data_IF_401541432363
#
_entry.id   IF_401541432363
#
_cell.length_a   1.000
_cell.length_b   1.000
_cell.length_c   1.000
_cell.angle_alpha   90.00
_cell.angle_beta   90.00
_cell.angle_gamma   90.00
#
_symmetry.space_group_name_H-M   'P 1'
#
loop_
_entity.id
_entity.type
_entity.pdbx_description
1 polymer ?
#
# COMPACT_ATOMS: atom_id res chain seq x y z
N UNK A 1 40.35 3.60 -71.42
CA UNK A 1 40.16 4.07 -72.68
C UNK A 1 38.66 3.81 -72.83
N UNK A 2 37.73 5.10 -72.92
CA UNK A 2 36.77 5.79 -74.04
C UNK A 2 35.24 5.02 -73.97
N UNK A 3 34.71 5.52 -74.15
CA UNK A 3 33.53 7.29 -74.02
C UNK A 3 32.15 7.27 -73.28
N UNK A 4 31.86 7.85 -72.50
CA UNK A 4 31.52 9.30 -72.89
C UNK A 4 30.25 9.15 -74.26
N UNK A 5 29.22 9.60 -74.17
CA UNK A 5 28.49 10.79 -73.54
C UNK A 5 27.06 10.73 -74.25
N UNK A 6 26.09 10.98 -73.35
CA UNK A 6 24.85 12.18 -74.38
C UNK A 6 24.04 12.34 -72.90
N UNK A 7 24.27 13.41 -72.16
CA UNK A 7 23.92 15.03 -72.26
C UNK A 7 22.30 15.29 -71.62
N UNK A 8 21.86 15.68 -70.14
CA UNK A 8 22.07 17.10 -70.26
C UNK A 8 20.01 17.18 -70.61
N UNK A 9 19.48 18.27 -69.90
CA UNK A 9 19.60 19.40 -68.90
C UNK A 9 18.56 20.13 -68.48
N UNK A 10 18.75 20.21 -67.19
CA UNK A 10 17.85 21.42 -66.60
C UNK A 10 16.20 21.65 -67.28
N UNK A 11 15.20 21.86 -66.52
CA UNK A 11 15.21 23.47 -65.48
C UNK A 11 13.97 23.22 -64.58
N UNK A 12 13.94 22.99 -63.54
CA UNK A 12 14.08 24.80 -62.62
C UNK A 12 12.68 25.17 -61.93
N UNK A 13 13.09 25.58 -60.84
CA UNK A 13 12.39 26.25 -59.79
C UNK A 13 10.96 27.03 -60.08
N UNK A 14 9.76 26.48 -59.48
CA UNK A 14 8.81 27.62 -59.35
C UNK A 14 7.82 27.54 -57.99
N UNK A 15 8.73 28.24 -56.82
CA UNK A 15 8.26 27.87 -55.30
C UNK A 15 6.77 28.54 -55.53
N UNK A 16 5.92 28.77 -56.07
CA UNK A 16 4.98 29.40 -56.28
C UNK A 16 3.29 28.92 -56.58
N UNK A 17 3.34 27.72 -56.86
CA UNK A 17 1.67 26.79 -56.66
C UNK A 17 1.19 26.54 -55.37
N UNK A 18 2.06 26.13 -54.50
CA UNK A 18 1.63 25.55 -53.16
C UNK A 18 1.15 26.68 -51.82
N UNK A 19 1.31 27.73 -52.14
CA UNK A 19 0.50 28.72 -51.32
C UNK A 19 -1.04 28.96 -51.79
N UNK A 20 -1.52 28.55 -52.67
CA UNK A 20 -2.86 28.89 -53.23
C UNK A 20 -3.81 28.02 -52.84
N UNK A 21 -3.34 26.57 -53.07
CA UNK A 21 -4.11 25.55 -52.46
C UNK A 21 -4.85 25.71 -50.56
N UNK A 22 -3.85 26.06 -50.32
CA UNK A 22 -4.08 26.68 -48.53
C UNK A 22 -4.97 27.41 -48.22
N UNK A 23 -5.07 28.62 -48.83
CA UNK A 23 -6.41 29.89 -48.92
C UNK A 23 -6.93 29.66 -49.24
N UNK A 24 -7.47 28.48 -50.24
CA UNK A 24 -8.83 28.41 -50.77
C UNK A 24 -9.61 27.70 -50.03
N UNK A 25 -9.03 26.62 -49.15
CA UNK A 25 -9.57 25.44 -48.30
C UNK A 25 -9.83 26.47 -46.53
N UNK A 26 -9.09 27.35 -46.45
CA UNK A 26 -9.07 28.38 -45.54
C UNK A 26 -10.60 29.41 -45.53
N UNK A 27 -10.55 29.78 -46.68
CA UNK A 27 -11.77 30.72 -47.24
C UNK A 27 -13.39 30.02 -47.66
N UNK A 28 -12.90 28.26 -47.78
CA UNK A 28 -14.02 28.14 -47.92
C UNK A 28 -14.60 27.60 -46.91
N UNK A 29 -13.96 27.17 -45.83
CA UNK A 29 -14.11 26.61 -44.51
C UNK A 29 -14.55 27.61 -43.41
N UNK A 30 -14.32 29.24 -43.86
CA UNK A 30 -15.08 30.25 -43.15
C UNK A 30 -16.14 30.86 -43.72
N UNK A 31 -16.66 30.64 -44.71
CA UNK A 31 -17.93 30.96 -45.95
C UNK A 31 -18.78 29.59 -45.39
N UNK A 32 -18.39 28.47 -44.91
CA UNK A 32 -19.10 27.53 -44.52
C UNK A 32 -19.39 27.62 -43.08
N UNK A 33 -18.64 28.17 -42.25
CA UNK A 33 -18.97 28.25 -40.77
C UNK A 33 -19.87 30.08 -40.69
N UNK A 34 -19.52 30.77 -41.69
CA UNK A 34 -20.78 32.05 -41.57
C UNK A 34 -21.78 31.44 -42.37
N UNK A 35 -22.28 30.38 -43.05
CA UNK A 35 -23.38 30.50 -43.66
C UNK A 35 -24.31 29.19 -43.06
N UNK A 36 -23.40 28.38 -41.87
CA UNK A 36 -24.20 27.56 -41.17
C UNK A 36 -24.84 27.96 -39.22
N UNK A 37 -24.49 29.74 -39.69
CA UNK A 37 -25.16 30.25 -38.53
C UNK A 37 -26.46 30.68 -38.59
N UNK A 38 -26.94 30.20 -39.60
CA UNK A 38 -28.46 29.95 -39.75
C UNK A 38 -29.29 29.84 -38.32
N UNK A 39 -29.89 30.80 -38.29
CA UNK A 39 -31.27 30.59 -37.29
C UNK A 39 -31.10 30.11 -35.86
N UNK A 40 -30.25 30.57 -34.85
CA UNK A 40 -30.25 30.09 -33.21
C UNK A 40 -31.72 31.18 -33.14
N UNK A 41 -33.00 31.46 -33.82
CA UNK A 41 -34.10 32.19 -33.32
C UNK A 41 -34.18 31.21 -31.81
N UNK A 42 -34.41 32.19 -30.89
CA UNK A 42 -34.53 31.10 -29.58
C UNK A 42 -35.54 30.50 -29.19
N UNK A 43 -35.28 28.99 -29.65
CA UNK A 43 -36.19 27.68 -28.73
C UNK A 43 -36.55 28.27 -27.28
N UNK A 44 -37.24 28.59 -26.86
CA UNK A 44 -37.79 28.60 -25.66
C UNK A 44 -37.68 26.99 -25.61
N UNK A 45 -36.82 26.70 -24.55
CA UNK A 45 -36.95 25.35 -23.96
C UNK A 45 -38.76 24.98 -23.52
N UNK A 46 -39.25 23.67 -24.22
CA UNK A 46 -40.76 23.53 -23.48
C UNK A 46 -40.24 23.04 -21.63
N UNK A 47 -40.92 23.61 -21.09
CA UNK A 47 -40.50 23.44 -19.62
C UNK A 47 -40.59 21.98 -19.16
N UNK A 48 -39.77 21.17 -19.42
CA UNK A 48 -39.87 19.56 -19.49
C UNK A 48 -40.48 19.13 -18.28
N UNK A 49 -41.00 19.90 -17.27
CA UNK A 49 -42.27 19.25 -16.26
C UNK A 49 -43.73 19.75 -16.69
N UNK A 50 -44.67 19.29 -17.91
CA UNK A 50 -45.78 19.83 -17.53
C UNK A 50 -46.91 19.63 -16.72
N UNK A 51 -46.52 18.39 -16.01
CA UNK A 51 -47.44 17.92 -14.37
C UNK A 51 -46.16 17.62 -13.52
N UNK A 52 -45.94 18.61 -13.05
CA UNK A 52 -45.38 18.99 -11.68
C UNK A 52 -46.46 18.37 -10.47
N UNK A 53 -46.44 17.31 -10.34
CA UNK A 53 -47.46 16.79 -8.91
C UNK A 53 -46.53 17.77 -7.80
N UNK A 54 -47.90 18.73 -7.35
CA UNK A 54 -47.40 19.36 -6.65
C UNK A 54 -47.15 18.31 -4.94
N UNK A 55 -45.81 18.25 -4.87
CA UNK A 55 -45.67 17.69 -3.15
C UNK A 55 -46.56 18.35 -2.61
N UNK A 56 -47.54 17.53 -1.25
CA UNK A 56 -47.84 17.94 -0.92
C UNK A 56 -46.67 18.71 0.45
N UNK A 57 -46.78 19.79 0.64
CA UNK A 57 -46.60 20.79 1.86
C UNK A 57 -46.53 19.94 2.53
N UNK A 58 -45.39 19.71 3.49
CA UNK A 58 -45.06 18.77 5.78
C UNK A 58 -46.31 19.42 6.12
N UNK A 59 -47.34 19.47 6.41
CA UNK A 59 -48.57 19.58 7.45
C UNK A 59 -47.47 19.54 8.65
N UNK A 60 -48.10 20.56 9.01
CA UNK A 60 -47.11 21.52 10.51
C UNK A 60 -47.42 20.22 11.25
N UNK A 61 -46.54 19.83 12.43
CA UNK A 61 -46.43 18.60 13.40
C UNK A 61 -47.54 18.34 14.04
N UNK A 62 -48.17 17.68 14.15
CA UNK A 62 -49.51 17.56 14.85
C UNK A 62 -49.26 17.66 16.87
N UNK A 63 -50.11 18.26 17.74
CA UNK A 63 -50.24 18.54 18.90
C UNK A 63 -49.91 16.47 19.41
N UNK A 64 -50.18 15.58 18.81
CA UNK A 64 -49.89 14.05 19.59
C UNK A 64 -48.47 13.60 18.76
N UNK A 65 -48.42 14.16 17.96
CA UNK A 65 -46.43 13.86 16.85
C UNK A 65 -45.55 14.92 18.35
N UNK A 66 -46.11 16.24 18.36
CA UNK A 66 -45.13 16.67 19.63
C UNK A 66 -44.89 16.14 20.72
N UNK A 67 -46.11 15.37 21.01
CA UNK A 67 -46.30 14.89 22.98
C UNK A 67 -45.21 13.39 21.89
N UNK A 68 -45.16 12.64 20.85
CA UNK A 68 -44.28 11.62 20.58
C UNK A 68 -42.74 11.64 20.87
N UNK A 69 -42.47 13.02 20.30
CA UNK A 69 -41.00 13.21 20.69
C UNK A 69 -40.36 13.91 21.68
N UNK A 70 -41.03 14.03 22.69
CA UNK A 70 -40.82 13.86 24.58
C UNK A 70 -40.35 12.97 24.71
N UNK A 71 -39.74 11.73 24.06
CA UNK A 71 -39.97 10.32 24.53
C UNK A 71 -38.43 10.60 24.34
N UNK A 72 -37.16 10.96 24.80
CA UNK A 72 -36.18 10.74 24.48
C UNK A 72 -35.40 10.05 24.53
N UNK A 73 -35.16 9.70 22.72
CA UNK A 73 -34.24 9.25 21.96
C UNK A 73 -33.50 8.46 23.20
N UNK A 74 -32.66 7.71 23.73
CA UNK A 74 -31.32 7.61 24.52
C UNK A 74 -30.80 7.30 22.73
N UNK A 75 -30.17 8.17 22.17
CA UNK A 75 -29.57 8.12 21.77
C UNK A 75 -28.09 7.72 21.96
N UNK A 76 -27.99 6.24 22.51
CA UNK A 76 -26.82 5.68 22.62
C UNK A 76 -25.95 6.62 21.38
N UNK A 77 -24.96 6.63 21.79
CA UNK A 77 -23.84 7.51 21.53
C UNK A 77 -23.86 7.18 19.73
N UNK A 78 -24.27 7.34 19.03
CA UNK A 78 -23.78 7.14 17.73
C UNK A 78 -22.37 7.85 17.78
N UNK A 79 -21.45 7.29 17.97
CA UNK A 79 -20.24 8.30 18.27
C UNK A 79 -19.83 7.49 16.22
N UNK A 80 -20.01 8.52 15.49
CA UNK A 80 -19.68 8.57 13.71
C UNK A 80 -18.67 8.56 14.35
N UNK A 81 -17.49 8.16 14.07
CA UNK A 81 -16.07 7.89 14.14
C UNK A 81 -15.44 8.91 13.04
N UNK A 82 -15.26 9.92 13.52
CA UNK A 82 -14.61 11.40 13.00
C UNK A 82 -14.11 10.94 12.10
N UNK A 83 -13.97 10.75 11.07
CA UNK A 83 -13.49 10.44 9.47
C UNK A 83 -14.08 10.65 8.25
N UNK A 84 -13.67 10.80 6.97
CA UNK A 84 -13.65 10.76 5.91
C UNK A 84 -13.86 8.97 5.42
N UNK A 85 -14.78 8.05 4.96
CA UNK A 85 -14.60 6.86 4.34
C UNK A 85 -14.83 6.89 2.93
N UNK A 86 -14.62 6.00 2.22
CA UNK A 86 -14.83 5.46 1.03
C UNK A 86 -14.84 3.92 0.57
N UNK A 87 -16.00 3.72 -0.09
CA UNK A 87 -15.82 2.36 -0.24
C UNK A 87 -15.54 2.54 -2.39
N UNK A 88 -15.12 1.26 -2.16
CA UNK A 88 -14.62 1.50 -4.25
C UNK A 88 -15.40 -0.44 -4.52
N UNK A 89 -15.88 -0.23 -5.32
CA UNK A 89 -16.97 -1.73 -5.91
C UNK A 89 -16.23 -1.51 -7.15
N UNK A 90 -15.72 -2.80 -7.69
CA UNK A 90 -15.80 -3.09 -8.78
C UNK A 90 -16.46 -3.23 -9.91
N UNK A 91 -16.79 -3.59 -11.47
CA UNK A 91 -18.03 -3.59 -12.38
C UNK A 91 -18.80 -4.45 -11.86
N UNK A 92 -18.39 -5.54 -11.38
CA UNK A 92 -19.58 -6.52 -10.89
C UNK A 92 -20.05 -6.29 -9.30
N UNK A 93 -19.53 -5.04 -8.54
CA UNK A 93 -20.50 -4.68 -7.02
C UNK A 93 -19.55 -4.90 -6.01
N UNK A 94 -18.41 -6.06 -6.45
CA UNK A 94 -17.84 -6.05 -5.40
C UNK A 94 -16.80 -5.55 -4.82
N UNK A 95 -17.06 -5.72 -3.39
CA UNK A 95 -15.91 -4.15 -3.05
C UNK A 95 -14.42 -4.79 -3.18
N UNK A 96 -13.80 -3.67 -3.51
CA UNK A 96 -12.25 -4.24 -4.38
C UNK A 96 -11.62 -3.00 -3.06
N UNK A 97 -11.67 -2.01 -3.16
CA UNK A 97 -11.24 -0.84 -1.73
C UNK A 97 -12.14 -0.40 -0.68
N UNK A 98 -11.75 -0.46 0.39
CA UNK A 98 -12.22 0.84 1.33
C UNK A 98 -10.95 1.75 2.07
N UNK A 99 -11.56 2.65 2.27
CA UNK A 99 -10.36 3.47 2.68
C UNK A 99 -10.78 4.58 3.62
N UNK A 100 -10.32 5.10 4.63
CA UNK A 100 -10.51 6.10 5.41
C UNK A 100 -9.60 7.00 6.47
N UNK A 101 -10.01 7.78 6.99
CA UNK A 101 -8.84 8.98 7.34
C UNK A 101 -9.47 9.68 8.42
N UNK A 102 -8.64 10.19 9.22
CA UNK A 102 -9.15 11.04 10.09
C UNK A 102 -9.28 12.45 9.58
N UNK A 103 -8.57 12.52 8.53
CA UNK A 103 -8.66 13.90 7.76
C UNK A 103 -8.67 13.37 6.13
N UNK A 104 -8.99 14.03 5.06
CA UNK A 104 -8.90 14.42 3.67
C UNK A 104 -8.62 15.78 3.14
N UNK A 105 -7.65 16.06 2.95
CA UNK A 105 -7.62 17.23 2.18
C UNK A 105 -7.52 16.94 0.67
N UNK A 106 -8.36 16.98 -0.02
CA UNK A 106 -8.51 17.11 -1.98
C UNK A 106 -7.07 18.17 -2.18
N UNK A 107 -6.31 17.84 -3.33
CA UNK A 107 -5.41 18.28 -3.61
C UNK A 107 -5.81 18.70 -5.51
N UNK A 108 -5.46 19.31 -6.16
CA UNK A 108 -5.18 19.19 -7.91
C UNK A 108 -4.71 18.15 -8.64
N UNK A 109 -5.11 17.82 -9.66
CA UNK A 109 -4.58 16.37 -10.32
C UNK A 109 -5.26 15.18 -9.83
N UNK A 110 -6.35 15.45 -8.77
CA UNK A 110 -7.10 13.92 -8.22
C UNK A 110 -5.78 13.31 -7.16
N UNK A 111 -5.17 14.07 -6.40
CA UNK A 111 -4.17 13.87 -5.15
C UNK A 111 -5.21 14.61 -3.72
N UNK A 112 -4.78 13.52 -3.05
CA UNK A 112 -5.78 13.78 -1.78
C UNK A 112 -4.38 13.51 -0.61
N UNK A 113 -3.93 14.27 0.19
CA UNK A 113 -3.50 14.21 1.83
C UNK A 113 -4.25 13.84 2.46
N UNK A 114 -3.83 13.08 2.93
CA UNK A 114 -5.09 12.55 4.81
C UNK A 114 -3.55 12.07 5.56
N UNK A 115 -4.42 12.25 6.98
CA UNK A 115 -3.89 12.42 8.36
C UNK A 115 -4.75 10.96 9.04
N UNK A 116 -3.78 9.93 9.61
CA UNK A 116 -4.32 8.95 10.05
C UNK A 116 -4.99 7.52 8.65
N UNK A 117 -4.55 7.65 7.56
CA UNK A 117 -5.14 6.80 6.30
C UNK A 117 -4.97 5.45 6.93
N UNK A 118 -6.23 4.50 6.83
CA UNK A 118 -6.17 3.58 6.67
C UNK A 118 -7.07 2.84 5.48
N UNK A 119 -6.26 2.17 4.97
CA UNK A 119 -6.76 1.51 3.44
C UNK A 119 -6.79 -0.16 3.86
N UNK A 120 -7.96 -0.75 2.94
CA UNK A 120 -8.25 -2.16 3.01
C UNK A 120 -8.42 -2.37 1.35
N UNK A 121 -7.08 -3.20 0.80
CA UNK A 121 -7.51 -3.73 -0.15
C UNK A 121 -7.74 -5.36 -0.62
N UNK A 122 -9.14 -5.45 -1.24
CA UNK A 122 -9.40 -6.91 -1.30
C UNK A 122 -9.01 -7.16 -2.77
N UNK A 123 -8.14 -8.63 -2.68
CA UNK A 123 -7.33 -9.25 -3.38
C UNK A 123 -7.88 -10.51 -3.62
N UNK A 124 -8.92 -10.79 -4.62
CA UNK A 124 -9.62 -12.23 -4.58
C UNK A 124 -10.77 -12.31 -3.31
N UNK A 125 -11.07 -13.35 -2.79
CA UNK A 125 -12.06 -13.68 -2.39
C UNK A 125 -11.53 -13.70 -0.77
N UNK A 126 -10.10 -14.23 -1.07
CA UNK A 126 -9.67 -14.88 0.59
C UNK A 126 -8.49 -14.55 0.74
N UNK A 127 -7.93 -13.26 -0.07
CA UNK A 127 -6.93 -11.96 0.37
C UNK A 127 -7.38 -10.76 0.95
N UNK A 128 -6.64 -9.78 1.48
CA UNK A 128 -6.70 -8.69 2.21
C UNK A 128 -5.61 -8.44 2.52
N UNK A 129 -4.82 -6.83 1.81
CA UNK A 129 -4.01 -6.10 2.24
C UNK A 129 -4.31 -5.17 3.20
N UNK A 130 -4.49 -4.72 4.73
CA UNK A 130 -4.20 -3.46 5.06
C UNK A 130 -3.05 -2.46 4.75
N UNK A 131 -3.11 -1.41 5.12
CA UNK A 131 -2.15 -0.57 4.72
C UNK A 131 -2.52 0.76 6.04
N UNK A 132 -1.81 1.05 6.52
CA UNK A 132 -2.19 2.43 7.69
C UNK A 132 -0.53 3.20 7.72
N UNK A 133 -0.98 4.64 8.42
CA UNK A 133 0.39 5.40 8.92
C UNK A 133 -0.29 6.68 9.52
N UNK A 134 0.89 7.34 9.65
CA UNK A 134 0.60 8.90 10.39
C UNK A 134 -0.22 9.69 9.28
N UNK A 135 0.96 9.71 7.95
CA UNK A 135 0.06 10.65 7.08
C UNK A 135 0.05 9.94 5.57
N UNK A 136 -0.29 10.57 4.64
CA UNK A 136 -0.80 9.66 3.18
C UNK A 136 -1.02 11.06 2.43
N UNK A 137 -0.34 10.35 1.24
CA UNK A 137 -0.71 11.40 -0.05
C UNK A 137 -0.62 10.30 -1.34
N UNK A 138 -1.92 9.92 -1.80
CA UNK A 138 -2.05 9.46 -2.73
C UNK A 138 -3.02 9.57 -3.91
N UNK A 139 -3.02 9.11 -5.19
CA UNK A 139 -3.57 9.74 -6.77
C UNK A 139 -4.75 8.90 -6.59
N UNK A 140 -5.85 9.67 -6.90
CA UNK A 140 -7.88 9.11 -6.92
C UNK A 140 -8.58 9.13 -8.16
N UNK A 141 -7.70 8.40 -9.03
CA UNK A 141 -8.74 9.12 -10.75
C UNK A 141 -9.67 8.99 -10.70
N UNK A 142 -10.22 7.50 -9.84
CA UNK A 142 -11.91 7.34 -10.37
C UNK A 142 -12.05 6.45 -8.73
N UNK A 143 -11.73 7.87 -7.59
CA UNK A 143 -12.33 7.60 -5.67
C UNK A 143 -11.50 6.18 -5.47
N UNK A 144 -10.99 5.42 -6.05
CA UNK A 144 -9.56 4.67 -5.59
C UNK A 144 -8.04 4.51 -5.35
N UNK A 145 -7.86 4.36 -4.40
CA UNK A 145 -6.43 4.69 -3.98
C UNK A 145 -5.76 3.95 -5.56
N UNK A 146 -4.95 4.32 -6.22
CA UNK A 146 -4.07 4.45 -7.39
C UNK A 146 -2.82 3.93 -7.30
N UNK A 147 -2.01 5.02 -6.67
CA UNK A 147 -0.95 5.34 -6.31
C UNK A 147 -0.36 6.31 -5.36
N UNK A 148 0.30 6.17 -4.17
CA UNK A 148 0.85 7.02 -3.18
C UNK A 148 1.88 6.61 -2.34
N UNK A 149 2.19 7.76 -1.48
CA UNK A 149 3.23 7.53 -0.32
C UNK A 149 2.08 7.69 1.02
N UNK A 150 3.10 6.65 2.42
CA UNK A 150 2.75 6.79 3.23
C UNK A 150 3.77 7.08 3.87
N UNK A 151 3.35 7.54 5.48
CA UNK A 151 4.84 8.56 5.60
C UNK A 151 4.22 8.41 7.53
N UNK A 152 5.60 7.95 8.38
CA UNK A 152 5.33 7.68 10.04
C UNK A 152 4.81 6.38 9.96
N UNK A 153 5.34 5.30 10.94
CA UNK A 153 4.37 4.08 11.18
C UNK A 153 3.70 3.34 10.72
N UNK A 154 4.67 3.45 9.80
CA UNK A 154 3.90 2.65 8.26
C UNK A 154 3.67 1.12 8.48
N UNK A 155 2.34 0.38 8.70
CA UNK A 155 2.50 -0.93 8.79
C UNK A 155 1.49 -1.49 7.62
N UNK A 156 1.88 -2.45 6.97
CA UNK A 156 1.31 -3.22 5.80
C UNK A 156 1.06 -4.55 6.41
N UNK A 157 -0.35 -5.04 6.16
CA UNK A 157 -0.25 -6.49 6.72
C UNK A 157 -1.51 -7.55 5.60
N UNK A 158 -0.76 -8.03 5.14
CA UNK A 158 -1.31 -9.12 4.53
C UNK A 158 -2.23 -10.38 4.96
N UNK A 159 -3.34 -10.71 4.33
CA UNK A 159 -4.42 -11.65 4.95
C UNK A 159 -4.57 -12.89 4.37
N UNK A 160 -5.02 -14.10 4.03
CA UNK A 160 -5.28 -14.98 3.60
C UNK A 160 -6.57 -15.73 4.38
N UNK A 161 -7.45 -15.85 3.98
CA UNK A 161 -8.34 -16.88 4.85
C UNK A 161 -8.15 -18.31 4.85
N UNK A 162 -8.51 -19.22 5.47
CA UNK A 162 -7.97 -20.66 5.49
C UNK A 162 -9.23 -20.87 4.14
N UNK A 163 -8.82 -22.39 3.47
CA UNK A 163 -10.01 -22.76 2.99
C UNK A 163 -11.39 -22.86 2.57
N UNK A 164 -12.10 -22.07 2.02
CA UNK A 164 -13.05 -22.02 1.80
C UNK A 164 -13.88 -20.89 3.08
N UNK A 165 -13.08 -20.15 3.58
CA UNK A 165 -13.68 -19.51 4.57
C UNK A 165 -13.23 -18.10 4.21
N UNK A 166 -14.14 -17.17 4.56
CA UNK A 166 -14.44 -15.90 4.08
C UNK A 166 -13.66 -14.67 5.52
N UNK A 167 -12.89 -13.82 5.27
CA UNK A 167 -12.27 -12.95 6.07
C UNK A 167 -13.37 -12.01 6.90
N UNK A 168 -13.41 -12.58 8.21
CA UNK A 168 -14.08 -10.98 9.10
C UNK A 168 -13.58 -10.03 9.56
N UNK A 169 -14.77 -9.12 9.70
CA UNK A 169 -13.32 -7.69 9.93
C UNK A 169 -14.12 -6.93 11.41
N UNK A 170 -13.60 -6.94 12.29
CA UNK A 170 -14.13 -5.75 13.40
C UNK A 170 -13.78 -4.24 13.31
N UNK A 171 -14.64 -3.75 12.81
CA UNK A 171 -14.36 -2.58 12.36
C UNK A 171 -13.73 -2.50 10.68
N UNK A 172 -12.21 -1.75 10.65
CA UNK A 172 -11.62 -1.93 9.31
C UNK A 172 -10.65 -3.23 9.62
N UNK A 173 -10.30 -3.64 10.73
CA UNK A 173 -9.52 -4.94 11.13
C UNK A 173 -9.51 -6.67 10.67
N UNK A 174 -9.15 -7.17 10.22
CA UNK A 174 -9.36 -8.21 9.97
C UNK A 174 -8.93 -9.23 10.94
N UNK A 175 -10.53 -10.13 11.03
CA UNK A 175 -10.29 -10.90 12.63
C UNK A 175 -9.31 -12.11 12.18
N UNK A 176 -8.12 -12.35 11.49
CA UNK A 176 -7.59 -13.54 11.32
C UNK A 176 -6.19 -12.84 11.68
N UNK A 177 -5.34 -13.77 12.14
CA UNK A 177 -3.71 -13.63 11.99
C UNK A 177 -2.93 -12.95 11.04
N UNK A 178 -2.39 -11.98 10.68
CA UNK A 178 -1.65 -11.39 9.26
C UNK A 178 -0.58 -13.01 9.08
N UNK A 179 -0.73 -13.03 8.02
CA UNK A 179 0.36 -13.81 7.21
C UNK A 179 2.01 -13.09 6.85
N UNK A 180 1.42 -11.55 7.17
CA UNK A 180 2.72 -10.81 6.88
C UNK A 180 2.74 -9.89 7.19
N UNK A 181 3.48 -9.10 8.26
CA UNK A 181 3.60 -7.43 8.85
C UNK A 181 4.51 -6.93 7.93
N UNK A 182 4.38 -5.89 7.57
CA UNK A 182 5.76 -5.06 7.35
C UNK A 182 6.02 -3.88 8.11
N UNK A 183 6.76 -3.47 8.71
CA UNK A 183 6.48 -2.10 9.46
C UNK A 183 7.78 -0.95 8.92
N UNK A 184 7.52 -0.49 8.13
CA UNK A 184 8.32 1.12 7.90
C UNK A 184 8.38 2.62 8.20
N UNK A 185 9.09 3.41 8.05
CA UNK A 185 9.04 4.41 8.52
C UNK A 185 7.96 5.25 7.16
N UNK A 186 8.49 5.08 5.76
CA UNK A 186 7.67 5.22 4.57
C UNK A 186 7.74 4.15 3.58
N UNK A 187 6.47 4.28 2.68
CA UNK A 187 6.27 3.25 1.95
C UNK A 187 5.70 4.12 0.83
N UNK A 188 5.60 3.41 -0.39
CA UNK A 188 5.20 4.03 -1.87
C UNK A 188 4.50 2.60 -2.37
N UNK A 189 2.70 3.23 -2.79
CA UNK A 189 2.26 1.98 -3.38
C UNK A 189 2.10 2.38 -4.72
N UNK A 190 2.01 1.51 -5.56
CA UNK A 190 1.23 1.59 -7.03
C UNK A 190 0.59 0.31 -7.84
N UNK A 191 -0.75 0.72 -7.58
CA UNK A 191 -1.84 -0.47 -7.81
C UNK A 191 -1.74 -0.40 -9.29
N UNK A 192 -1.09 0.10 -9.86
CA UNK A 192 -1.34 0.04 -11.72
C UNK A 192 0.05 -1.14 -11.98
N UNK A 193 1.38 -0.88 -11.32
CA UNK A 193 2.61 -2.04 -11.41
C UNK A 193 2.37 -2.89 -10.32
N UNK A 194 1.34 -3.37 -9.75
CA UNK A 194 1.65 -4.30 -8.55
C UNK A 194 2.26 -3.86 -7.48
N UNK A 195 3.50 -2.85 -7.24
CA UNK A 195 4.22 -2.49 -5.92
C UNK A 195 4.48 -1.76 -4.87
N UNK A 196 4.90 -2.70 -4.00
CA UNK A 196 4.91 -1.77 -2.98
C UNK A 196 6.37 -1.82 -2.46
N UNK A 197 6.73 -0.32 -2.12
CA UNK A 197 8.41 -0.31 -2.12
C UNK A 197 8.45 0.57 -1.00
N UNK A 198 9.31 -0.12 0.39
CA UNK A 198 10.27 1.25 0.92
C UNK A 198 11.60 1.31 1.08
N UNK A 199 11.75 2.27 0.66
CA UNK A 199 13.31 2.88 0.53
C UNK A 199 14.12 2.47 1.64
N UNK A 200 13.84 2.57 3.40
CA UNK A 200 14.54 2.79 3.93
C UNK A 200 14.34 1.34 4.85
N UNK A 201 14.55 1.78 6.41
CA UNK A 201 14.35 0.88 7.37
C UNK A 201 13.18 0.18 7.20
N UNK A 202 13.08 -1.51 7.34
CA UNK A 202 12.39 -2.08 7.07
C UNK A 202 11.92 -3.27 8.24
N UNK A 203 10.96 -3.39 8.87
CA UNK A 203 11.32 -4.81 9.65
C UNK A 203 10.08 -5.76 8.95
N UNK A 204 10.10 -7.05 8.36
CA UNK A 204 9.25 -7.90 7.67
C UNK A 204 9.45 -9.50 8.51
N UNK A 205 7.93 -9.61 9.02
CA UNK A 205 7.68 -10.87 9.92
C UNK A 205 6.61 -11.40 8.82
N UNK A 206 6.92 -12.41 8.70
CA UNK A 206 5.74 -13.62 7.71
C UNK A 206 5.72 -15.02 8.41
N UNK A 207 4.34 -14.94 7.84
CA UNK A 207 4.07 -16.37 8.79
C UNK A 207 3.25 -17.55 7.44
N UNK A 208 4.16 -18.79 7.36
CA UNK A 208 3.12 -19.68 6.10
C UNK A 208 3.00 -20.30 7.20
N UNK A 209 1.64 -21.22 7.12
CA UNK A 209 1.15 -22.27 7.14
C UNK A 209 1.14 -23.58 6.16
N UNK A 210 1.83 -24.46 6.50
CA UNK A 210 2.11 -25.66 5.67
C UNK A 210 1.30 -27.02 6.25
N UNK A 211 0.33 -27.69 5.54
CA UNK A 211 -0.20 -28.81 6.16
C UNK A 211 0.93 -29.57 5.55
N UNK A 212 1.30 -30.61 5.98
CA UNK A 212 1.85 -31.95 5.59
C UNK A 212 1.51 -32.87 6.12
N UNK A 213 1.46 -34.25 5.97
CA UNK A 213 0.88 -35.42 6.20
C UNK A 213 -0.17 -35.13 6.99
N UNK A 214 -0.60 -33.94 7.08
CA UNK A 214 -1.77 -34.15 8.22
C UNK A 214 -1.71 -33.18 9.39
N UNK A 215 -0.44 -32.73 9.71
CA UNK A 215 0.07 -31.63 10.79
C UNK A 215 0.19 -30.49 10.18
N UNK A 216 -0.36 -29.55 10.91
CA UNK A 216 -0.19 -28.34 10.33
C UNK A 216 1.00 -27.48 11.05
N UNK A 217 2.43 -27.26 10.12
CA UNK A 217 3.20 -27.01 10.33
C UNK A 217 3.35 -25.64 10.36
N UNK A 218 3.65 -24.35 11.16
CA UNK A 218 3.87 -23.04 11.04
C UNK A 218 5.31 -22.69 10.69
N UNK A 219 6.25 -21.75 9.63
CA UNK A 219 6.91 -21.75 9.64
C UNK A 219 6.95 -20.06 9.83
N UNK A 220 7.65 -18.87 10.75
CA UNK A 220 8.08 -17.71 10.72
C UNK A 220 9.38 -17.70 10.05
N UNK A 221 9.06 -16.37 9.35
CA UNK A 221 10.12 -15.47 8.85
C UNK A 221 10.58 -14.01 9.46
N UNK A 222 11.42 -14.00 10.20
CA UNK A 222 11.63 -12.62 10.46
C UNK A 222 13.06 -12.01 9.59
N UNK A 223 13.05 -10.73 8.93
CA UNK A 223 13.90 -9.95 8.69
C UNK A 223 13.71 -8.28 9.27
N UNK A 224 14.84 -8.05 9.39
CA UNK A 224 15.33 -6.28 9.56
C UNK A 224 16.30 -6.07 8.09
N UNK A 225 16.31 -4.69 7.12
CA UNK A 225 16.42 -4.08 6.10
C UNK A 225 16.45 -3.09 6.25
N UNK A 226 17.13 -2.69 4.91
CA UNK A 226 16.93 -1.49 4.17
C UNK A 226 17.01 -1.59 2.84
N UNK A 227 15.88 -1.20 2.19
CA UNK A 227 15.51 -1.34 0.64
C UNK A 227 14.74 -2.79 1.02
N UNK A 228 13.26 -2.94 0.66
CA UNK A 228 11.95 -3.51 0.48
C UNK A 228 11.33 -3.38 -0.72
N UNK A 229 11.17 -4.19 -2.16
CA UNK A 229 10.36 -3.96 -3.03
C UNK A 229 9.68 -5.22 -3.03
N UNK A 230 8.11 -5.21 -3.30
CA UNK A 230 7.44 -6.50 -3.23
C UNK A 230 6.60 -6.26 -4.65
N UNK A 231 6.64 -6.95 -5.25
CA UNK A 231 5.53 -7.37 -6.73
C UNK A 231 4.67 -8.09 -6.24
N UNK A 232 3.14 -7.86 -6.94
CA UNK A 232 1.44 -8.38 -6.55
C UNK A 232 1.69 -8.78 -8.08
N UNK A 233 1.87 -9.72 -8.53
CA UNK A 233 1.09 -10.33 -10.06
C UNK A 233 -0.26 -9.53 -10.02
N UNK A 234 -0.45 -8.60 -11.28
CA UNK A 234 -1.87 -8.28 -11.62
C UNK A 234 -2.91 -8.97 -11.82
N UNK A 235 -3.24 -10.29 -12.12
CA UNK A 235 -4.01 -11.46 -12.53
C UNK A 235 -4.52 -11.67 -10.77
N UNK A 236 -3.77 -12.89 -10.25
CA UNK A 236 -3.95 -13.03 -9.08
C UNK A 236 -3.94 -12.45 -7.90
N UNK A 237 -3.61 -10.77 -7.85
CA UNK A 237 -2.87 -10.35 -6.58
C UNK A 237 -2.26 -11.06 -5.80
N UNK A 238 -1.64 -11.84 -5.88
CA UNK A 238 -0.37 -12.82 -5.00
C UNK A 238 0.77 -12.37 -5.30
N UNK A 239 1.16 -11.54 -4.04
CA UNK A 239 3.51 -11.72 -4.04
C UNK A 239 3.65 -12.84 -4.89
N UNK A 240 4.01 -12.07 -6.36
CA UNK A 240 5.46 -12.79 -7.20
C UNK A 240 6.45 -12.78 -6.39
N UNK A 241 7.10 -11.44 -6.25
CA UNK A 241 8.25 -10.93 -5.82
C UNK A 241 8.69 -10.05 -4.77
N UNK A 242 9.80 -10.61 -3.75
CA UNK A 242 10.05 -9.96 -2.19
C UNK A 242 11.41 -9.99 -2.54
N UNK A 243 11.73 -8.70 -2.76
CA UNK A 243 13.42 -8.14 -2.81
C UNK A 243 14.41 -6.86 -1.74
N UNK A 244 14.67 -7.93 -1.11
CA UNK A 244 15.27 -6.85 -0.20
C UNK A 244 16.79 -6.18 -0.74
N UNK A 245 16.81 -4.85 -0.57
CA UNK A 245 18.21 -4.52 -0.83
C UNK A 245 19.41 -4.83 -0.17
N UNK A 246 19.27 -4.59 1.11
CA UNK A 246 20.31 -5.46 2.34
C UNK A 246 19.63 -5.23 3.52
N UNK A 247 19.96 -6.53 4.25
CA UNK A 247 19.97 -7.02 5.40
C UNK A 247 20.51 -6.38 6.68
N UNK A 248 19.91 -5.80 7.41
CA UNK A 248 20.75 -5.40 8.51
C UNK A 248 20.86 -6.40 9.72
N UNK A 249 20.07 -7.14 10.16
CA UNK A 249 20.01 -8.32 10.78
C UNK A 249 20.04 -10.00 9.83
N UNK A 250 20.58 -11.01 10.53
CA UNK A 250 20.07 -12.14 9.99
C UNK A 250 18.95 -12.46 9.70
N UNK A 251 18.26 -13.15 8.65
CA UNK A 251 16.87 -13.52 8.30
C UNK A 251 16.97 -14.36 9.56
N UNK A 252 15.89 -14.48 10.29
CA UNK A 252 15.34 -15.83 10.96
C UNK A 252 14.35 -16.61 10.73
N UNK A 253 14.34 -18.10 10.75
CA UNK A 253 13.35 -18.91 9.79
C UNK A 253 13.03 -19.84 11.34
N UNK A 254 12.19 -19.39 12.11
CA UNK A 254 11.68 -20.84 12.97
C UNK A 254 10.64 -21.44 12.39
N UNK A 255 10.61 -22.78 12.83
CA UNK A 255 9.29 -24.11 12.51
C UNK A 255 8.89 -24.38 13.60
N UNK A 256 7.35 -24.12 13.92
CA UNK A 256 6.62 -24.87 15.18
C UNK A 256 5.68 -26.00 14.14
N UNK A 257 5.31 -26.64 15.04
CA UNK A 257 4.26 -27.83 14.53
C UNK A 257 5.41 -29.50 13.94
N UNK A 258 6.38 -29.34 14.33
CA UNK A 258 6.81 -31.16 14.26
C UNK A 258 6.26 -31.86 15.60
N UNK A 259 5.79 -32.85 14.81
CA UNK A 259 5.04 -33.86 16.10
C UNK A 259 6.09 -34.61 17.09
N UNK A 260 6.10 -34.78 18.24
CA UNK A 260 6.97 -35.15 18.89
C UNK A 260 8.09 -36.67 18.74
N UNK A 261 9.49 -36.02 18.45
CA UNK A 261 10.15 -37.36 18.82
C UNK A 261 11.47 -36.42 19.53
N UNK A 262 11.07 -36.13 20.96
CA UNK A 262 12.29 -36.45 21.86
C UNK A 262 13.23 -38.17 21.61
N UNK A 263 14.00 -38.17 21.72
CA UNK A 263 14.70 -37.12 22.94
C UNK A 263 16.86 -36.78 22.01
N UNK A 264 16.96 -35.20 22.30
CA UNK A 264 18.21 -35.12 22.92
C UNK A 264 19.29 -35.94 22.06
N UNK A 265 20.18 -35.51 21.21
CA UNK A 265 21.65 -36.10 21.31
C UNK A 265 22.00 -35.15 22.17
N UNK A 266 22.27 -35.38 23.49
CA UNK A 266 23.94 -34.64 24.28
C UNK A 266 25.16 -35.24 23.26
N UNK A 267 25.75 -34.41 22.77
CA UNK A 267 26.65 -34.99 22.13
C UNK A 267 27.82 -34.86 23.69
N UNK A 268 27.91 -35.31 24.63
CA UNK A 268 28.98 -35.67 25.45
C UNK A 268 29.74 -37.15 25.33
N UNK A 269 30.86 -37.35 25.16
CA UNK A 269 31.52 -38.51 24.81
C UNK A 269 32.80 -38.77 24.21
N UNK A 270 33.62 -37.50 24.18
CA UNK A 270 35.27 -37.30 24.19
C UNK A 270 35.67 -37.86 25.38
N UNK A 271 36.06 -39.26 25.53
CA UNK A 271 36.97 -40.25 26.07
C UNK A 271 36.59 -41.52 25.79
N UNK A 272 37.72 -42.42 25.80
CA UNK A 272 39.18 -42.26 25.43
C UNK A 272 39.77 -43.17 25.29
N UNK A 273 40.79 -43.56 24.47
CA UNK A 273 42.17 -44.80 24.29
C UNK A 273 43.45 -43.72 23.40
N UNK A 274 44.75 -43.81 24.08
CA UNK A 274 45.15 -44.50 25.11
C UNK A 274 46.62 -43.75 24.74
N UNK A 275 46.79 -43.06 25.78
CA UNK A 275 48.41 -42.81 25.27
C UNK A 275 49.84 -42.32 26.96
N UNK A 276 49.95 -43.08 27.28
CA UNK A 276 51.39 -42.89 28.44
C UNK A 276 51.79 -41.65 29.06
N UNK A 277 51.42 -41.70 30.40
CA UNK A 277 52.21 -41.22 31.45
C UNK A 277 53.43 -40.38 31.39
N UNK A 278 53.11 -39.06 32.15
CA UNK A 278 53.82 -39.23 33.33
C UNK A 278 54.07 -37.67 34.26
N UNK A 279 54.05 -38.35 35.69
CA UNK A 279 54.28 -37.00 36.92
C UNK A 279 52.63 -36.57 37.10
N UNK A 280 52.54 -36.22 38.23
CA UNK A 280 53.10 -35.95 39.83
C UNK A 280 52.57 -34.69 40.21
N UNK A 281 52.61 -34.97 41.37
CA UNK A 281 52.42 -33.55 42.77
C UNK A 281 51.03 -32.60 43.01
N UNK A 282 49.99 -33.01 43.52
CA UNK A 282 49.80 -32.39 44.46
C UNK A 282 49.50 -30.87 44.93
N UNK A 283 48.11 -30.36 45.11
CA UNK A 283 48.11 -28.80 45.47
C UNK A 283 47.19 -27.83 45.91
N UNK A 284 46.40 -28.35 47.36
CA UNK A 284 45.07 -27.63 47.39
C UNK A 284 46.01 -26.30 47.83
N UNK A 285 45.06 -25.48 47.18
CA UNK A 285 44.39 -23.76 48.54
C UNK A 285 43.20 -23.06 47.34
N UNK A 286 42.64 -22.53 47.88
CA UNK A 286 41.92 -21.94 47.59
C UNK A 286 41.92 -20.93 49.35
N UNK A 287 41.73 -19.74 49.65
CA UNK A 287 41.49 -18.49 48.88
C UNK A 287 42.22 -17.28 49.72
N UNK A 288 42.35 -16.22 49.30
CA UNK A 288 42.07 -14.54 50.03
C UNK A 288 42.04 -13.16 49.38
N UNK A 289 41.25 -12.61 49.98
CA UNK A 289 41.28 -11.44 49.17
C UNK A 289 41.97 -10.08 49.31
N UNK A 290 41.79 -9.22 48.66
CA UNK A 290 41.71 -7.44 49.02
C UNK A 290 43.12 -6.47 48.97
N UNK A 291 43.02 -5.57 48.16
CA UNK A 291 43.52 -4.23 48.05
C UNK A 291 43.27 -3.52 46.98
N UNK A 292 42.77 -3.15 46.45
CA UNK A 292 42.54 -1.23 46.92
C UNK A 292 43.87 -0.38 46.52
N UNK A 293 43.28 0.99 45.86
CA UNK A 293 44.15 2.09 45.23
C UNK A 293 43.93 2.26 44.03
N UNK A 294 43.41 3.38 43.36
CA UNK A 294 43.29 4.36 43.78
C UNK A 294 44.24 5.41 43.29
N UNK A 295 44.09 6.35 41.91
CA UNK A 295 44.93 8.07 42.37
C UNK A 295 44.90 8.33 40.66
N UNK A 296 44.15 9.02 40.04
CA UNK A 296 43.91 10.52 40.11
C UNK A 296 45.00 11.25 38.60
N UNK A 297 44.24 11.53 38.16
CA UNK A 297 44.50 13.67 37.60
C UNK A 297 44.13 13.91 36.58
N UNK A 298 43.10 14.82 36.09
CA UNK A 298 43.19 15.69 36.09
C UNK A 298 43.32 16.27 34.60
N UNK A 299 42.64 17.16 33.64
CA UNK A 299 41.91 18.36 33.59
C UNK A 299 42.64 19.95 33.59
N UNK A 300 42.14 20.74 32.26
CA UNK A 300 42.09 22.12 32.00
C UNK A 300 41.43 22.13 30.95
N UNK A 301 40.06 22.62 31.09
CA UNK A 301 39.81 24.00 30.77
C UNK A 301 40.64 24.84 29.58
N UNK A 302 39.92 25.87 28.89
CA UNK A 302 38.25 26.94 28.98
C UNK A 302 38.10 27.93 28.20
N UNK A 303 37.10 28.00 27.93
CA UNK A 303 36.30 29.41 26.86
C UNK A 303 37.58 30.44 26.28
N UNK A 304 36.80 31.64 25.40
CA UNK A 304 36.13 32.20 25.95
C UNK A 304 34.77 31.88 25.29
#
# INVERSE_FOLDING_TARGET
MSGRTHQASFIAAHPGVFVGLAAGAAAALLAAALFWEGDSAGRRRPKRIVDAVDVVSPAPLSEEETKRTSTSLDQERVALEAGAWVQVADEQGRLQQRYRAQRIDPEPDRWVRMERPHAVMYSGEDRVITMQADRGRARIPKRALQAGRLEGNVEIRAYRAPEGEKIRFDGDEPTIEPMMVILAEEAQFDEVLGEIRCDHAVELTAHQEQRRDGVLERTTIAFKGEGLSISVDSEQRTIERLVVERAVDPIVISREGGGELMPEVVLDGATAAEGAATGAAAGTSEPTAANSAEATNAATAARP
#
